data_IF_721990367300
#
_entry.id   IF_721990367300
#
_cell.length_a   1.000
_cell.length_b   1.000
_cell.length_c   1.000
_cell.angle_alpha   90.00
_cell.angle_beta   90.00
_cell.angle_gamma   90.00
#
_symmetry.space_group_name_H-M   'P 1'
#
loop_
_entity.id
_entity.type
_entity.pdbx_description
1 polymer ?
#
# COMPACT_ATOMS: atom_id res chain seq x y z
N UNK A 1 48.28 28.55 68.17
CA UNK A 1 49.46 28.18 66.97
C UNK A 1 48.63 28.15 65.94
N UNK A 2 49.05 29.50 65.26
CA UNK A 2 49.13 29.57 63.69
C UNK A 2 47.95 29.91 63.26
N UNK A 3 47.89 30.86 62.73
CA UNK A 3 47.66 31.07 61.07
C UNK A 3 47.56 30.43 60.13
N UNK A 4 46.55 30.80 59.27
CA UNK A 4 46.84 31.26 58.23
C UNK A 4 45.38 31.43 57.57
N UNK A 5 44.70 32.64 57.45
CA UNK A 5 45.01 33.60 55.42
C UNK A 5 43.55 32.65 55.16
N UNK A 6 42.45 33.34 54.18
CA UNK A 6 41.72 32.71 53.21
C UNK A 6 40.24 33.79 52.61
N UNK A 7 40.69 35.07 52.35
CA UNK A 7 40.15 35.80 51.03
C UNK A 7 38.50 35.91 51.41
N UNK A 8 37.69 37.26 52.01
CA UNK A 8 36.53 37.73 51.42
C UNK A 8 36.26 37.84 50.42
N UNK A 9 35.06 37.53 49.75
CA UNK A 9 34.82 37.65 48.27
C UNK A 9 33.15 37.82 48.71
N UNK A 10 33.01 39.54 48.93
CA UNK A 10 31.47 39.75 48.59
C UNK A 10 31.19 39.60 47.38
N UNK A 11 30.78 38.72 46.93
CA UNK A 11 29.93 38.92 45.57
C UNK A 11 28.96 39.23 45.83
N UNK A 12 28.24 40.74 45.49
CA UNK A 12 27.46 41.60 45.50
C UNK A 12 26.23 40.80 44.59
N UNK A 13 25.66 39.93 45.16
CA UNK A 13 24.17 39.44 44.23
C UNK A 13 23.52 41.22 43.67
N UNK A 14 24.06 41.27 42.47
CA UNK A 14 22.97 42.19 41.80
C UNK A 14 21.54 41.29 41.45
N UNK A 15 21.17 41.45 42.25
CA UNK A 15 19.18 40.81 42.14
C UNK A 15 19.01 41.96 41.40
N UNK A 16 19.22 42.28 40.52
CA UNK A 16 18.50 43.94 39.96
C UNK A 16 17.27 42.76 39.31
N UNK A 17 15.72 43.48 39.62
CA UNK A 17 14.94 42.59 39.43
C UNK A 17 14.46 42.74 37.88
N UNK A 18 14.85 41.33 37.46
CA UNK A 18 14.25 40.97 36.23
C UNK A 18 13.21 40.98 36.12
N UNK A 19 12.32 41.72 35.30
CA UNK A 19 10.95 42.05 35.34
C UNK A 19 10.40 40.66 34.45
N UNK A 20 9.11 40.12 34.93
CA UNK A 20 8.20 39.44 34.13
C UNK A 20 8.56 39.00 32.82
N UNK A 21 8.60 40.01 32.29
CA UNK A 21 9.03 40.65 30.47
C UNK A 21 10.29 39.71 30.30
N UNK A 22 11.50 40.31 31.21
CA UNK A 22 12.99 39.98 30.76
C UNK A 22 12.93 38.57 31.22
N UNK A 23 12.20 37.52 32.18
CA UNK A 23 12.70 36.53 32.17
C UNK A 23 11.77 35.62 31.35
N UNK A 24 10.97 36.07 31.01
CA UNK A 24 9.98 35.82 29.15
C UNK A 24 10.57 34.99 28.50
N UNK A 25 11.32 36.61 27.88
CA UNK A 25 12.36 36.17 27.33
C UNK A 25 13.35 35.85 27.12
N UNK A 26 13.73 35.95 28.29
CA UNK A 26 15.16 34.83 28.59
C UNK A 26 14.87 33.19 28.35
N UNK A 27 13.56 33.04 28.61
CA UNK A 27 12.85 31.51 28.99
C UNK A 27 12.93 31.16 27.45
N UNK A 28 11.99 31.72 26.33
CA UNK A 28 11.87 32.14 25.22
C UNK A 28 13.37 31.93 24.22
N UNK A 29 13.99 32.63 24.54
CA UNK A 29 16.27 32.42 24.15
C UNK A 29 16.02 31.04 24.28
N UNK A 30 16.23 30.64 25.94
CA UNK A 30 16.86 29.54 26.40
C UNK A 30 15.73 27.99 25.77
N UNK A 31 14.98 28.10 25.55
CA UNK A 31 13.97 26.79 25.03
C UNK A 31 13.55 26.97 23.22
N UNK A 32 14.44 28.15 22.88
CA UNK A 32 13.84 28.24 21.60
C UNK A 32 14.47 26.82 20.63
N UNK A 33 15.05 25.89 20.74
CA UNK A 33 15.54 25.14 19.81
C UNK A 33 14.29 23.86 20.19
N UNK A 34 13.28 24.04 20.99
CA UNK A 34 12.32 23.66 21.06
C UNK A 34 10.44 24.39 20.69
N UNK A 35 10.71 25.55 20.92
CA UNK A 35 9.43 26.17 20.48
C UNK A 35 9.94 26.55 18.68
N UNK A 36 11.05 26.31 17.85
CA UNK A 36 11.18 26.92 16.75
C UNK A 36 10.57 25.09 15.64
N UNK A 37 10.21 24.15 16.34
CA UNK A 37 9.06 23.38 15.79
C UNK A 37 8.09 22.95 16.37
N UNK A 38 7.23 23.98 16.90
CA UNK A 38 6.22 23.81 17.64
C UNK A 38 5.02 25.47 17.85
N UNK A 39 4.45 25.73 16.61
CA UNK A 39 3.87 26.78 16.58
C UNK A 39 2.25 26.73 16.63
N UNK A 40 2.23 25.93 17.56
CA UNK A 40 0.59 26.00 18.46
C UNK A 40 0.74 26.57 19.81
N UNK A 41 0.63 27.75 20.56
CA UNK A 41 0.16 28.09 21.58
C UNK A 41 -1.44 27.68 22.27
N UNK A 42 -1.82 26.53 21.88
CA UNK A 42 -2.61 25.63 23.11
C UNK A 42 -2.50 24.82 23.77
N UNK A 43 -1.99 25.88 25.17
CA UNK A 43 -1.69 25.51 26.43
C UNK A 43 -2.30 23.82 26.79
N UNK A 44 -1.57 22.85 26.13
CA UNK A 44 -1.67 21.28 26.53
C UNK A 44 -0.42 21.62 27.67
N UNK A 45 -0.60 21.89 29.07
CA UNK A 45 -0.06 22.11 30.17
C UNK A 45 -0.49 20.56 30.24
N UNK A 46 0.33 19.32 29.82
CA UNK A 46 0.53 18.12 30.87
C UNK A 46 2.02 17.88 30.76
N UNK A 47 2.19 18.08 32.05
CA UNK A 47 3.30 16.78 32.84
C UNK A 47 4.63 16.75 32.24
N UNK A 48 5.49 17.03 31.87
CA UNK A 48 6.67 16.01 31.55
C UNK A 48 7.78 15.95 33.07
N UNK A 49 7.18 15.47 33.56
CA UNK A 49 8.03 15.02 34.63
C UNK A 49 7.91 13.40 34.87
N UNK A 50 8.83 12.63 34.30
CA UNK A 50 8.85 11.24 34.38
C UNK A 50 7.62 10.12 34.03
N UNK A 51 7.69 9.83 32.66
CA UNK A 51 8.12 7.89 32.74
C UNK A 51 9.02 8.16 31.30
N UNK A 52 10.00 7.73 31.32
CA UNK A 52 10.75 6.85 31.13
C UNK A 52 12.04 6.41 31.22
N UNK A 53 12.22 5.55 32.51
CA UNK A 53 13.56 4.89 32.72
C UNK A 53 14.59 4.41 31.67
N UNK A 54 15.79 4.58 31.48
CA UNK A 54 16.75 3.92 30.94
C UNK A 54 17.84 4.36 30.85
N UNK A 55 19.24 4.17 31.49
CA UNK A 55 20.37 3.95 31.99
C UNK A 55 21.13 4.98 30.86
N UNK A 56 21.80 6.39 31.44
CA UNK A 56 22.87 7.07 30.61
C UNK A 56 24.40 6.35 30.12
N UNK A 57 24.92 6.99 29.82
CA UNK A 57 26.45 7.73 29.94
C UNK A 57 26.56 8.82 28.96
N UNK A 58 26.39 10.09 29.02
CA UNK A 58 27.66 10.76 29.63
C UNK A 58 28.67 11.13 28.16
N UNK A 59 28.14 12.55 28.02
CA UNK A 59 29.37 13.02 27.33
C UNK A 59 29.00 14.55 27.06
N UNK A 60 29.19 15.77 27.98
CA UNK A 60 29.17 17.06 27.60
C UNK A 60 30.31 17.23 26.03
N UNK A 61 30.09 18.23 25.14
CA UNK A 61 30.84 19.52 25.14
C UNK A 61 30.34 20.62 25.51
N UNK A 62 31.35 21.53 25.80
CA UNK A 62 31.15 22.62 26.09
C UNK A 62 31.90 23.70 24.61
N UNK A 63 30.82 24.76 24.74
CA UNK A 63 31.70 25.43 23.45
C UNK A 63 30.70 26.63 23.97
N UNK A 64 31.62 28.07 24.62
CA UNK A 64 31.30 28.93 24.63
C UNK A 64 31.35 29.62 23.08
N UNK A 65 30.39 30.21 22.76
CA UNK A 65 30.61 30.77 21.09
C UNK A 65 30.15 32.52 21.40
N UNK A 66 31.04 33.23 21.37
CA UNK A 66 31.27 34.59 21.04
C UNK A 66 30.25 35.25 20.34
N UNK A 67 30.12 36.19 21.28
CA UNK A 67 29.03 37.18 20.63
C UNK A 67 29.35 37.62 19.52
N UNK A 68 29.05 37.24 18.18
CA UNK A 68 28.82 37.65 17.31
C UNK A 68 27.66 38.97 17.34
N UNK A 69 28.43 40.09 17.59
CA UNK A 69 27.49 41.40 17.00
C UNK A 69 26.88 41.83 15.89
N UNK A 70 25.63 40.73 15.63
CA UNK A 70 25.05 40.68 14.44
C UNK A 70 24.68 42.59 14.37
N UNK A 71 25.00 43.08 13.35
CA UNK A 71 24.39 44.51 12.87
C UNK A 71 22.77 44.49 12.98
N UNK A 72 22.11 45.38 13.51
CA UNK A 72 20.68 45.01 13.93
C UNK A 72 20.02 45.52 12.49
N UNK A 73 20.15 44.60 11.80
CA UNK A 73 19.01 45.49 10.58
C UNK A 73 17.56 45.47 11.53
N UNK A 74 17.13 46.47 10.52
CA UNK A 74 15.54 47.00 10.78
C UNK A 74 14.88 46.28 10.94
N UNK A 75 14.39 45.18 11.65
CA UNK A 75 13.56 44.68 11.85
C UNK A 75 11.88 44.50 11.09
N UNK A 76 11.59 44.34 10.26
CA UNK A 76 10.31 44.44 9.48
C UNK A 76 9.16 44.52 10.56
N UNK A 77 8.15 45.78 10.91
CA UNK A 77 7.22 46.17 12.26
C UNK A 77 6.14 44.83 11.21
N UNK A 78 5.45 44.23 11.92
CA UNK A 78 4.06 43.69 11.35
C UNK A 78 3.08 44.20 11.13
N UNK A 79 2.50 44.23 9.86
CA UNK A 79 1.53 44.73 8.94
C UNK A 79 0.16 44.01 9.47
N UNK A 80 -0.90 44.73 10.01
CA UNK A 80 -2.00 43.91 10.74
C UNK A 80 -2.95 44.43 9.57
N UNK A 81 -3.16 43.34 9.56
CA UNK A 81 -4.88 43.44 8.27
C UNK A 81 -4.47 43.69 7.31
N UNK A 82 -3.06 44.08 6.68
CA UNK A 82 -3.15 44.76 5.31
C UNK A 82 -2.85 44.22 4.10
N UNK A 83 -3.24 43.00 4.13
CA UNK A 83 -3.37 42.36 2.57
C UNK A 83 -4.32 41.40 3.01
N UNK A 84 -5.39 42.13 2.38
CA UNK A 84 -6.96 41.93 2.16
C UNK A 84 -6.93 40.19 1.77
N UNK A 85 -6.44 39.47 0.22
CA UNK A 85 -6.20 38.48 0.41
C UNK A 85 -5.33 37.45 0.44
N UNK A 86 -4.79 37.69 2.06
CA UNK A 86 -4.54 36.89 2.64
C UNK A 86 -5.46 36.94 3.80
N UNK A 87 -5.36 38.16 4.49
CA UNK A 87 -7.27 37.91 5.24
C UNK A 87 -8.14 36.79 4.85
N UNK A 88 -8.52 37.02 3.69
CA UNK A 88 -9.54 36.05 3.09
C UNK A 88 -9.16 34.76 2.87
N UNK A 89 -7.57 34.48 2.45
CA UNK A 89 -7.40 33.23 2.55
C UNK A 89 -7.44 32.41 3.79
N UNK A 90 -6.84 33.33 5.16
CA UNK A 90 -7.20 32.57 6.37
C UNK A 90 -8.28 32.63 6.60
N UNK A 91 -9.25 33.33 6.40
CA UNK A 91 -11.00 33.44 6.96
C UNK A 91 -11.43 32.14 6.59
N UNK A 92 -11.35 31.93 5.08
CA UNK A 92 -11.78 30.58 4.39
C UNK A 92 -10.90 29.75 4.68
N UNK A 93 -9.80 29.42 4.87
CA UNK A 93 -9.55 28.08 5.80
C UNK A 93 -9.90 28.13 7.14
N UNK A 94 -10.00 29.05 7.89
CA UNK A 94 -10.79 28.74 9.25
C UNK A 94 -12.26 28.47 9.19
N UNK A 95 -13.12 28.57 8.20
CA UNK A 95 -14.32 28.57 7.97
C UNK A 95 -14.28 27.12 7.38
N UNK A 96 -13.36 26.45 6.74
CA UNK A 96 -13.50 25.56 6.12
C UNK A 96 -13.12 24.30 7.23
N UNK A 97 -12.05 24.39 8.28
CA UNK A 97 -11.54 23.95 9.35
C UNK A 97 -12.72 23.93 10.16
N UNK A 98 -13.37 24.67 11.09
CA UNK A 98 -14.19 24.38 11.56
C UNK A 98 -15.41 23.51 11.43
N UNK A 99 -15.99 23.15 9.96
CA UNK A 99 -16.60 22.15 9.15
C UNK A 99 -16.04 21.57 8.92
N UNK A 100 -14.92 20.79 9.32
CA UNK A 100 -13.69 19.52 8.81
C UNK A 100 -14.17 19.45 6.84
N UNK A 101 -14.26 20.44 6.01
CA UNK A 101 -14.64 20.66 4.55
C UNK A 101 -12.88 20.14 4.08
N UNK A 102 -12.17 19.07 4.25
CA UNK A 102 -11.27 18.50 3.58
C UNK A 102 -10.63 18.89 2.36
N UNK A 103 -12.00 18.58 1.59
CA UNK A 103 -11.79 19.01 0.13
C UNK A 103 -11.42 21.01 -0.42
N UNK A 104 -12.06 21.30 0.84
CA UNK A 104 -12.25 23.19 0.77
C UNK A 104 -10.58 23.09 1.33
N UNK A 105 -10.29 22.47 2.20
CA UNK A 105 -9.02 22.62 3.13
C UNK A 105 -7.50 22.51 1.92
N UNK A 106 -7.98 21.19 1.49
CA UNK A 106 -6.55 21.14 0.11
C UNK A 106 -6.81 21.80 -0.61
N UNK A 107 -7.38 22.47 -1.30
CA UNK A 107 -7.11 23.83 -1.80
C UNK A 107 -6.78 25.59 -1.66
N UNK A 108 -7.15 25.32 -0.49
CA UNK A 108 -6.66 26.72 0.61
C UNK A 108 -4.95 25.92 1.24
N UNK A 109 -4.81 25.16 1.36
CA UNK A 109 -3.40 24.87 2.33
C UNK A 109 -2.57 23.29 1.81
N UNK A 110 -1.40 23.06 1.31
CA UNK A 110 -0.61 22.27 0.35
C UNK A 110 0.78 22.49 1.25
N UNK A 111 0.90 20.88 1.27
CA UNK A 111 0.42 19.75 1.17
C UNK A 111 -0.64 19.68 2.07
N UNK A 112 -1.44 18.34 2.14
CA UNK A 112 -2.30 18.14 2.63
C UNK A 112 -2.31 16.41 3.43
N UNK A 113 -2.12 15.68 3.98
CA UNK A 113 -1.66 14.06 4.20
C UNK A 113 -3.54 14.16 4.26
N UNK A 114 -3.29 12.85 4.88
CA UNK A 114 -4.68 12.11 4.67
C UNK A 114 -4.81 12.07 5.99
N UNK A 115 -4.19 11.67 7.01
CA UNK A 115 -3.82 11.79 8.24
C UNK A 115 -3.96 13.17 9.04
N UNK A 116 -3.60 14.40 8.46
CA UNK A 116 -3.93 15.88 8.89
C UNK A 116 -5.46 16.11 8.76
N UNK A 117 -6.15 15.69 7.65
CA UNK A 117 -7.58 15.73 6.87
C UNK A 117 -7.99 14.54 8.11
N UNK A 118 -7.61 14.00 9.07
CA UNK A 118 -8.14 13.44 9.79
C UNK A 118 -8.36 13.87 10.79
N UNK A 119 -7.19 13.78 11.39
CA UNK A 119 -6.91 15.36 12.55
C UNK A 119 -8.14 16.09 12.53
N UNK A 120 -8.15 17.01 11.35
CA UNK A 120 -9.02 18.11 11.31
C UNK A 120 -10.55 17.68 11.77
N UNK A 121 -10.93 16.82 11.10
CA UNK A 121 -12.43 16.02 11.21
C UNK A 121 -12.55 15.57 12.55
N UNK A 122 -12.02 15.21 13.34
CA UNK A 122 -11.87 14.82 14.62
C UNK A 122 -11.80 16.01 15.50
N UNK A 123 -11.26 16.80 15.59
CA UNK A 123 -10.86 18.19 16.10
C UNK A 123 -12.26 19.45 16.12
N UNK A 124 -12.83 19.20 14.44
CA UNK A 124 -13.54 20.24 14.43
C UNK A 124 -14.93 20.00 14.82
N UNK A 125 -15.05 18.51 15.71
CA UNK A 125 -16.93 18.05 16.01
C UNK A 125 -16.48 18.73 17.83
N UNK A 126 -15.35 19.54 18.37
CA UNK A 126 -15.27 20.23 19.29
C UNK A 126 -15.59 21.57 19.09
N UNK A 127 -15.59 22.45 18.06
CA UNK A 127 -15.14 23.76 17.59
C UNK A 127 -16.63 23.66 16.90
N UNK A 128 -16.97 24.69 17.41
CA UNK A 128 -18.27 25.32 16.66
C UNK A 128 -18.37 26.31 15.54
N UNK A 129 -17.27 27.18 15.90
CA UNK A 129 -16.36 28.41 15.11
C UNK A 129 -15.09 29.25 15.78
N UNK A 130 -14.40 29.62 14.57
CA UNK A 130 -13.88 30.63 14.75
C UNK A 130 -14.07 31.96 14.42
N UNK A 131 -13.50 32.83 15.41
CA UNK A 131 -14.34 34.37 15.32
C UNK A 131 -12.34 35.79 15.49
N UNK A 132 -13.04 36.78 15.72
CA UNK A 132 -12.16 38.16 15.79
C UNK A 132 -10.53 37.21 15.24
N UNK A 133 -10.74 37.04 13.93
CA UNK A 133 -9.51 36.70 13.13
C UNK A 133 -8.64 38.08 12.82
N UNK A 134 -7.28 37.88 13.05
CA UNK A 134 -6.86 39.11 12.40
C UNK A 134 -5.49 38.79 12.02
N UNK A 135 -5.07 39.03 10.64
CA UNK A 135 -3.69 38.70 10.73
C UNK A 135 -2.30 39.59 10.88
N UNK A 136 -1.38 39.40 11.41
CA UNK A 136 -0.08 40.28 11.22
C UNK A 136 0.67 39.51 9.76
N UNK A 137 1.57 40.27 9.50
CA UNK A 137 1.76 40.14 8.27
C UNK A 137 3.20 40.18 8.01
N UNK A 138 3.85 39.84 7.87
CA UNK A 138 5.42 40.21 7.83
C UNK A 138 6.00 39.52 5.87
N UNK A 139 7.04 39.92 5.37
CA UNK A 139 7.72 39.23 4.44
C UNK A 139 7.95 37.80 4.67
N UNK A 140 7.92 36.63 3.68
CA UNK A 140 8.15 35.72 3.87
C UNK A 140 10.08 35.58 3.41
N UNK A 141 10.94 34.61 2.88
CA UNK A 141 11.85 34.44 2.76
C UNK A 141 12.54 35.17 1.20
N UNK A 142 11.30 34.90 0.45
CA UNK A 142 11.32 35.36 -1.12
C UNK A 142 10.06 36.11 -1.30
N UNK A 143 10.34 37.23 -2.22
CA UNK A 143 9.25 37.90 -2.25
C UNK A 143 7.59 37.68 -2.85
N UNK A 144 7.52 35.78 -2.88
CA UNK A 144 6.53 35.32 -3.04
C UNK A 144 6.51 34.83 -2.06
N UNK A 145 6.59 35.14 -1.04
CA UNK A 145 6.37 34.67 0.57
C UNK A 145 5.84 35.08 1.31
N UNK A 146 5.39 34.85 2.57
CA UNK A 146 4.80 35.76 3.45
C UNK A 146 5.04 34.98 5.02
N UNK A 147 4.77 35.39 5.92
CA UNK A 147 4.93 35.30 7.07
C UNK A 147 3.98 35.72 7.92
N UNK A 148 2.92 34.86 8.38
CA UNK A 148 1.92 35.39 9.02
C UNK A 148 1.02 34.71 10.22
N UNK A 149 0.86 35.72 11.10
CA UNK A 149 0.90 34.94 12.67
C UNK A 149 -1.04 35.85 12.41
N UNK A 150 -1.48 34.67 12.89
CA UNK A 150 -2.98 34.85 13.03
C UNK A 150 -3.52 34.42 14.37
N UNK A 151 -4.22 35.81 14.73
CA UNK A 151 -4.63 35.95 16.08
C UNK A 151 -6.39 35.86 15.69
N UNK A 152 -7.11 34.51 16.89
CA UNK A 152 -8.41 34.21 16.32
C UNK A 152 -8.77 33.53 17.70
N UNK A 153 -9.98 33.53 17.48
CA UNK A 153 -11.07 32.89 18.77
C UNK A 153 -11.53 31.69 18.86
N UNK A 154 -11.32 30.75 19.47
CA UNK A 154 -12.01 29.82 18.89
C UNK A 154 -13.04 29.31 19.94
N UNK A 155 -14.26 29.32 19.18
CA UNK A 155 -15.63 29.05 20.08
C UNK A 155 -15.79 27.63 20.19
N UNK A 156 -15.56 26.45 21.04
CA UNK A 156 -16.18 25.52 21.20
C UNK A 156 -17.66 25.10 21.59
N UNK A 157 -18.25 24.28 21.45
CA UNK A 157 -19.47 23.89 21.66
C UNK A 157 -19.68 23.88 23.02
N UNK A 158 -20.57 24.26 23.56
CA UNK A 158 -21.48 24.16 24.97
C UNK A 158 -20.57 25.50 25.72
N UNK A 159 -19.28 25.54 25.60
CA UNK A 159 -18.66 26.06 26.58
C UNK A 159 -19.08 27.82 26.19
N UNK A 160 -19.04 28.55 27.06
CA UNK A 160 -19.43 29.79 27.59
C UNK A 160 -17.95 30.99 26.45
N UNK A 161 -16.96 30.55 27.06
CA UNK A 161 -15.73 31.36 26.94
C UNK A 161 -15.18 30.74 25.64
N UNK A 162 -15.13 31.96 24.56
CA UNK A 162 -13.44 31.79 23.52
C UNK A 162 -12.54 31.67 23.90
N UNK A 163 -11.94 30.61 23.57
CA UNK A 163 -10.52 30.38 23.64
C UNK A 163 -9.74 31.53 22.97
N UNK A 164 -8.80 32.43 22.62
CA UNK A 164 -7.71 32.93 22.21
C UNK A 164 -6.92 32.55 21.71
N UNK A 165 -6.36 32.31 20.22
CA UNK A 165 -5.43 31.77 20.32
C UNK A 165 -4.40 32.72 19.09
N UNK A 166 -2.97 31.69 19.53
CA UNK A 166 -2.39 32.51 17.50
C UNK A 166 -1.33 31.14 16.95
N UNK A 167 -1.54 31.34 15.86
CA UNK A 167 -1.09 30.53 14.76
C UNK A 167 0.02 31.30 13.74
N UNK A 168 0.74 30.48 13.33
CA UNK A 168 1.65 31.47 12.46
C UNK A 168 1.79 29.89 11.28
N UNK A 169 1.51 30.88 10.11
CA UNK A 169 1.59 30.25 8.76
C UNK A 169 2.99 30.59 7.97
N UNK A 170 3.34 30.09 7.18
CA UNK A 170 4.11 30.58 5.56
C UNK A 170 3.05 30.02 5.06
N UNK A 171 2.93 31.68 4.03
CA UNK A 171 2.07 31.54 2.40
C UNK A 171 2.93 32.01 2.00
N UNK A 172 2.58 31.21 0.81
CA UNK A 172 3.51 31.24 -0.72
C UNK A 172 2.21 31.74 -1.79
N UNK A 173 2.72 32.33 -2.49
CA UNK A 173 2.19 32.33 -4.00
C UNK A 173 2.29 31.40 -5.50
N UNK A 174 1.26 31.18 -5.77
CA UNK A 174 1.88 29.82 -7.13
C UNK A 174 2.14 31.02 -8.15
N UNK A 175 2.33 30.01 -9.30
CA UNK A 175 2.77 31.29 -10.45
C UNK A 175 1.49 31.63 -11.14
N UNK A 176 0.68 31.24 -11.04
CA UNK A 176 -0.88 31.67 -11.46
C UNK A 176 -1.18 33.28 -10.17
N UNK A 177 -0.31 33.34 -9.14
CA UNK A 177 -0.90 34.81 -8.57
C UNK A 177 -1.71 34.07 -7.29
N UNK A 178 -2.45 32.78 -6.79
CA UNK A 178 -3.34 32.73 -6.32
C UNK A 178 -2.28 32.40 -5.15
N UNK A 179 -3.08 32.39 -3.74
CA UNK A 179 -1.80 32.57 -2.19
C UNK A 179 -2.50 31.19 -1.96
N UNK A 180 -1.82 30.75 -1.39
CA UNK A 180 -2.03 29.34 -0.21
C UNK A 180 -0.71 29.02 1.26
N UNK A 181 -1.72 28.07 2.07
CA UNK A 181 -0.72 28.17 3.44
C UNK A 181 0.01 26.92 3.17
N UNK A 182 1.47 27.04 2.84
CA UNK A 182 2.53 26.09 2.82
C UNK A 182 2.46 24.61 4.37
N UNK A 183 1.63 24.43 3.81
CA UNK A 183 1.69 23.29 5.22
C UNK A 183 2.63 22.13 5.47
N UNK A 184 3.86 22.51 4.28
CA UNK A 184 4.86 21.73 4.80
C UNK A 184 5.81 22.10 6.36
N UNK A 185 5.49 23.62 6.16
CA UNK A 185 5.94 23.89 7.65
C UNK A 185 4.58 24.32 8.90
N UNK A 186 3.79 23.81 8.65
CA UNK A 186 2.55 23.84 9.33
C UNK A 186 2.83 22.68 10.34
N UNK A 187 2.48 22.69 11.98
CA UNK A 187 2.55 22.35 12.94
C UNK A 187 2.39 20.47 12.68
N UNK A 188 1.49 20.07 12.22
CA UNK A 188 1.23 19.20 11.52
C UNK A 188 2.10 18.31 11.55
N UNK A 189 2.85 18.83 10.01
CA UNK A 189 3.46 18.31 9.27
C UNK A 189 5.53 18.54 10.49
N UNK A 190 5.10 19.63 11.05
CA UNK A 190 6.58 19.79 12.21
C UNK A 190 6.66 18.78 13.10
N UNK A 191 5.30 18.21 13.95
CA UNK A 191 5.55 16.97 14.59
C UNK A 191 5.44 15.56 14.35
N UNK A 192 5.17 15.48 12.89
CA UNK A 192 4.89 14.00 12.43
C UNK A 192 6.04 13.91 11.40
N UNK A 193 6.58 14.92 10.64
CA UNK A 193 7.27 14.72 9.50
C UNK A 193 7.05 13.78 8.40
N UNK A 194 5.92 14.20 8.22
CA UNK A 194 5.08 13.00 7.17
C UNK A 194 5.86 13.30 6.01
N UNK A 195 5.95 14.98 5.31
CA UNK A 195 7.13 15.40 4.34
C UNK A 195 8.00 16.22 4.55
N UNK A 196 8.88 16.05 3.46
CA UNK A 196 10.38 16.81 3.77
C UNK A 196 9.78 17.84 3.49
N UNK A 197 11.17 18.73 4.68
CA UNK A 197 10.78 20.25 4.43
C UNK A 197 12.55 20.86 3.92
N UNK A 198 12.03 22.41 3.65
CA UNK A 198 13.07 23.07 2.70
C UNK A 198 13.70 23.77 4.52
N UNK A 199 15.12 23.23 4.24
CA UNK A 199 15.80 23.35 5.65
C UNK A 199 16.00 24.89 5.61
N UNK A 200 16.30 25.77 4.68
CA UNK A 200 16.51 27.53 4.37
C UNK A 200 15.41 28.07 5.11
N UNK A 201 14.06 27.30 4.31
CA UNK A 201 12.77 28.21 5.38
C UNK A 201 12.29 27.31 6.65
N UNK A 202 12.66 26.69 6.90
CA UNK A 202 13.24 26.42 8.38
C UNK A 202 13.59 27.37 9.69
N UNK A 203 14.75 27.38 9.23
CA UNK A 203 15.92 28.11 9.37
C UNK A 203 15.21 29.86 8.89
N UNK A 204 14.53 30.33 8.47
CA UNK A 204 13.95 31.37 8.52
C UNK A 204 12.91 31.25 9.06
N UNK A 205 12.10 31.10 9.62
CA UNK A 205 10.75 30.71 10.73
C UNK A 205 11.58 30.91 11.76
N UNK A 206 12.56 30.07 12.13
CA UNK A 206 13.19 30.13 13.47
C UNK A 206 13.65 31.66 13.78
N UNK A 207 14.29 32.39 12.89
CA UNK A 207 14.23 33.20 13.05
C UNK A 207 13.59 34.31 13.31
N UNK A 208 12.37 34.08 12.50
CA UNK A 208 11.28 35.36 12.67
C UNK A 208 10.55 34.69 14.10
N UNK A 209 10.53 33.58 14.86
CA UNK A 209 9.61 33.33 15.80
C UNK A 209 10.57 33.79 17.17
N UNK A 210 11.92 34.11 16.83
CA UNK A 210 12.87 35.13 17.50
C UNK A 210 12.28 36.70 17.83
N UNK A 211 12.28 37.22 16.90
CA UNK A 211 11.83 38.88 16.71
C UNK A 211 10.82 39.23 17.61
N UNK A 212 11.61 40.53 17.80
CA UNK A 212 10.93 41.08 19.74
C UNK A 212 9.10 40.85 19.54
N UNK A 213 8.88 41.38 18.36
CA UNK A 213 7.54 42.00 18.24
C UNK A 213 6.24 40.41 18.20
N UNK A 214 7.44 39.16 17.12
CA UNK A 214 6.69 38.03 17.81
C UNK A 214 6.25 37.61 18.79
N UNK A 215 7.85 37.82 19.66
CA UNK A 215 7.66 37.07 21.05
C UNK A 215 6.35 38.04 22.20
N UNK A 216 6.78 39.43 21.57
CA UNK A 216 5.33 39.93 22.40
C UNK A 216 4.14 39.72 22.09
N UNK A 217 3.20 39.83 20.58
CA UNK A 217 2.25 38.75 20.50
C UNK A 217 1.69 38.06 20.93
N UNK A 218 3.08 36.83 21.01
CA UNK A 218 2.19 35.82 21.38
C UNK A 218 2.09 35.42 23.21
N UNK A 219 2.91 36.37 24.06
CA UNK A 219 3.20 36.63 25.34
C UNK A 219 1.89 37.50 25.37
N UNK A 220 0.96 38.07 24.57
CA UNK A 220 -0.27 38.93 24.67
C UNK A 220 -1.33 37.95 24.60
N UNK A 221 -1.23 37.23 23.45
CA UNK A 221 -2.40 35.63 23.42
C UNK A 221 -2.08 34.99 24.36
N UNK A 222 -1.18 34.66 24.65
CA UNK A 222 -1.20 33.67 25.82
C UNK A 222 -1.76 34.29 27.12
N UNK A 223 -1.47 35.12 27.75
CA UNK A 223 -1.79 36.20 28.91
C UNK A 223 -3.40 36.13 28.49
N UNK A 224 -4.22 36.72 27.32
CA UNK A 224 -5.37 36.51 27.30
C UNK A 224 -5.78 35.10 27.50
N UNK A 225 -5.28 33.91 27.07
CA UNK A 225 -5.84 32.93 26.72
C UNK A 225 -6.04 32.45 27.99
N UNK A 226 -4.82 32.15 29.52
CA UNK A 226 -4.87 32.07 30.59
C UNK A 226 -5.49 33.26 31.50
N UNK A 227 -6.20 34.16 30.79
CA UNK A 227 -7.40 34.72 31.79
C UNK A 227 -8.42 34.38 31.22
N UNK A 228 -8.72 33.89 30.03
CA UNK A 228 -9.93 33.13 29.93
C UNK A 228 -10.28 31.69 30.36
N UNK A 229 -9.14 30.77 30.55
CA UNK A 229 -8.95 29.88 31.53
C UNK A 229 -9.24 29.63 32.86
N UNK A 230 -8.81 31.14 33.47
CA UNK A 230 -8.89 31.27 34.71
C UNK A 230 -10.59 31.73 35.36
N UNK A 231 -11.09 32.50 33.72
CA UNK A 231 -12.39 32.37 33.86
C UNK A 231 -13.54 31.52 33.77
N UNK A 232 -13.18 30.53 33.08
CA UNK A 232 -14.43 29.70 32.62
C UNK A 232 -13.68 28.17 33.47
N UNK A 233 -14.38 27.75 34.04
CA UNK A 233 -13.45 26.16 34.79
C UNK A 233 -14.60 25.18 33.13
N UNK A 234 -15.59 25.08 32.64
CA UNK A 234 -15.78 24.49 31.83
C UNK A 234 -15.02 24.67 30.34
N UNK A 235 -14.81 26.04 30.18
CA UNK A 235 -13.20 26.31 29.01
C UNK A 235 -11.96 25.49 29.35
N UNK A 236 -11.72 25.56 30.80
CA UNK A 236 -10.50 24.71 30.85
C UNK A 236 -10.36 23.74 30.95
N UNK A 237 -11.71 22.86 31.22
CA UNK A 237 -11.62 21.52 31.16
C UNK A 237 -11.68 21.02 29.74
N UNK A 238 -12.53 21.91 29.07
CA UNK A 238 -12.16 21.70 27.47
C UNK A 238 -11.02 21.61 27.08
N UNK A 239 -10.08 22.02 27.86
CA UNK A 239 -8.86 22.55 26.92
C UNK A 239 -8.17 21.16 27.56
N UNK A 240 -7.83 21.51 28.92
CA UNK A 240 -6.99 20.59 29.52
C UNK A 240 -7.36 19.20 29.42
N UNK A 241 -8.98 18.35 29.67
CA UNK A 241 -8.90 17.19 29.45
C UNK A 241 -10.05 16.80 28.40
N UNK A 242 -11.10 17.70 28.11
CA UNK A 242 -11.94 17.09 26.94
C UNK A 242 -11.34 17.09 25.39
N UNK A 243 -10.77 17.85 25.25
CA UNK A 243 -9.72 17.98 23.31
C UNK A 243 -8.66 16.74 23.79
N UNK A 244 -8.08 16.86 24.85
CA UNK A 244 -7.07 16.19 24.67
C UNK A 244 -7.14 14.57 24.73
N UNK A 245 -7.73 14.56 25.72
CA UNK A 245 -7.99 12.68 25.66
C UNK A 245 -8.73 12.41 24.17
N UNK A 246 -9.67 13.58 23.04
CA UNK A 246 -10.47 12.95 22.34
C UNK A 246 -9.22 12.95 21.17
N UNK A 247 -7.94 13.99 21.01
CA UNK A 247 -6.75 13.80 20.18
C UNK A 247 -6.21 12.25 20.50
N UNK A 248 -5.99 12.36 21.81
CA UNK A 248 -5.20 10.91 22.24
C UNK A 248 -5.85 9.69 22.23
N UNK A 249 -7.75 9.59 21.47
CA UNK A 249 -8.01 8.68 21.65
C UNK A 249 -7.77 7.86 19.77
N UNK A 250 -8.12 9.27 19.12
CA UNK A 250 -7.98 9.94 17.61
C UNK A 250 -6.78 9.30 17.12
N UNK A 251 -5.54 9.29 17.93
CA UNK A 251 -4.25 8.81 17.34
C UNK A 251 -4.09 7.79 17.68
N UNK A 252 -4.75 7.02 18.80
CA UNK A 252 -4.62 5.62 19.16
C UNK A 252 -5.30 4.80 17.71
N UNK A 253 -6.37 4.93 17.57
CA UNK A 253 -7.10 4.34 16.31
C UNK A 253 -6.50 4.80 15.14
N UNK A 254 -5.89 5.42 14.91
CA UNK A 254 -5.41 6.12 13.59
C UNK A 254 -4.35 4.62 13.31
N UNK A 255 -3.33 5.08 14.91
CA UNK A 255 -2.00 4.09 14.92
C UNK A 255 -2.45 2.20 14.89
N UNK A 256 -3.64 2.11 15.70
CA UNK A 256 -4.76 0.88 15.53
C UNK A 256 -4.35 0.06 13.89
N UNK A 257 -5.22 1.40 12.99
CA UNK A 257 -5.70 0.88 11.67
C UNK A 257 -4.51 0.86 10.34
N UNK A 258 -3.21 1.90 11.03
CA UNK A 258 -2.16 1.87 10.13
C UNK A 258 -1.52 0.71 10.75
N UNK A 259 -1.63 -0.31 11.56
CA UNK A 259 -0.93 -1.22 12.06
C UNK A 259 -1.66 -2.71 11.47
N UNK A 260 -3.11 -2.44 11.66
CA UNK A 260 -4.13 -3.30 10.95
C UNK A 260 -3.49 -3.73 9.33
N UNK A 261 -3.64 -2.15 8.61
CA UNK A 261 -3.31 -2.15 7.13
C UNK A 261 -1.86 -2.69 6.81
N UNK A 262 -0.57 -2.44 7.50
CA UNK A 262 0.25 -2.79 6.76
C UNK A 262 0.24 -4.99 7.44
N UNK A 263 -0.42 -5.40 8.45
CA UNK A 263 -0.54 -6.75 8.46
C UNK A 263 -1.38 -7.41 7.12
N UNK A 264 -2.69 -6.57 6.73
CA UNK A 264 -3.36 -7.01 5.84
C UNK A 264 -2.49 -6.66 4.47
N UNK A 265 -1.55 -6.07 4.49
CA UNK A 265 -0.30 -5.49 3.23
C UNK A 265 0.43 -6.78 2.90
N UNK A 266 1.48 -7.59 4.45
CA UNK A 266 2.16 -8.60 4.69
C UNK A 266 1.24 -9.94 3.85
N UNK A 267 0.18 -10.05 4.42
CA UNK A 267 -0.54 -11.19 4.09
C UNK A 267 -0.97 -11.56 2.87
N UNK A 268 -1.34 -10.10 2.07
CA UNK A 268 -1.61 -10.24 0.95
C UNK A 268 -0.20 -10.69 -0.18
N UNK A 269 0.87 -9.48 0.37
CA UNK A 269 2.07 -10.57 -0.32
C UNK A 269 2.43 -11.44 -0.17
N UNK A 270 2.29 -11.94 0.89
CA UNK A 270 2.68 -13.69 1.47
C UNK A 270 1.99 -14.55 0.65
N UNK A 271 0.45 -14.23 0.35
CA UNK A 271 -0.79 -14.81 -0.29
C UNK A 271 -0.30 -14.99 -1.58
N UNK A 272 0.38 -13.68 -2.31
CA UNK A 272 0.42 -13.54 -3.88
C UNK A 272 1.85 -14.02 -4.23
N UNK A 273 2.57 -14.27 -3.17
CA UNK A 273 4.00 -15.21 -3.32
C UNK A 273 3.76 -16.88 -3.30
N UNK A 274 2.96 -17.34 -2.86
CA UNK A 274 2.42 -18.55 -2.67
C UNK A 274 1.77 -19.20 -3.71
N UNK A 275 0.74 -18.21 -4.25
CA UNK A 275 0.05 -18.47 -5.70
C UNK A 275 0.97 -18.48 -6.99
N UNK A 276 2.64 -17.31 -6.78
CA UNK A 276 3.45 -17.38 -8.03
C UNK A 276 4.31 -18.78 -7.57
N UNK A 277 4.31 -19.25 -6.75
CA UNK A 277 5.16 -20.37 -6.12
C UNK A 277 4.44 -21.61 -7.18
N UNK A 278 3.03 -21.53 -6.78
CA UNK A 278 2.48 -22.89 -6.97
C UNK A 278 2.26 -22.29 -8.92
N UNK A 279 1.93 -21.55 -9.17
CA UNK A 279 1.82 -21.29 -10.99
C UNK A 279 3.17 -21.64 -11.48
N UNK A 280 4.65 -21.50 -10.51
CA UNK A 280 5.36 -22.09 -11.42
C UNK A 280 5.70 -23.26 -10.94
N UNK A 281 5.42 -23.74 -10.30
CA UNK A 281 5.46 -25.26 -10.33
C UNK A 281 4.74 -25.81 -11.10
N UNK A 282 3.35 -25.89 -11.92
CA UNK A 282 2.48 -26.32 -12.22
C UNK A 282 3.29 -25.87 -14.14
N UNK A 283 3.44 -24.72 -14.32
CA UNK A 283 4.58 -24.32 -15.53
C UNK A 283 5.54 -25.14 -15.62
N UNK A 284 6.44 -25.63 -14.92
CA UNK A 284 7.32 -26.38 -14.88
C UNK A 284 6.78 -27.80 -15.09
N UNK A 285 6.07 -28.21 -14.41
CA UNK A 285 5.67 -29.82 -14.57
C UNK A 285 5.29 -29.68 -16.02
N UNK A 286 4.29 -28.85 -16.41
CA UNK A 286 3.79 -28.78 -18.21
C UNK A 286 4.91 -28.41 -19.17
N UNK A 287 6.41 -27.92 -18.64
CA UNK A 287 7.42 -27.86 -19.57
C UNK A 287 8.08 -28.93 -19.66
N UNK A 288 8.27 -29.62 -18.76
CA UNK A 288 8.88 -31.03 -18.37
C UNK A 288 8.06 -32.20 -19.38
N UNK A 289 6.73 -32.24 -19.10
CA UNK A 289 5.81 -32.92 -19.97
C UNK A 289 5.97 -33.00 -21.51
N UNK A 290 6.11 -31.65 -21.95
CA UNK A 290 5.94 -31.25 -23.10
C UNK A 290 7.49 -31.49 -23.55
N UNK A 291 8.98 -31.49 -22.91
CA UNK A 291 9.85 -31.81 -23.38
C UNK A 291 10.01 -33.82 -23.48
N UNK A 292 9.25 -34.29 -22.30
CA UNK A 292 9.27 -35.67 -22.99
C UNK A 292 8.66 -36.05 -24.35
N UNK A 293 7.35 -35.45 -24.42
CA UNK A 293 6.64 -35.47 -25.74
C UNK A 293 7.33 -35.20 -26.50
N UNK A 294 8.27 -34.46 -26.84
CA UNK A 294 9.00 -33.97 -27.73
C UNK A 294 10.07 -35.29 -28.27
N UNK A 295 10.42 -35.76 -27.39
CA UNK A 295 11.39 -36.78 -27.61
C UNK A 295 10.68 -38.02 -27.99
N UNK A 296 9.50 -38.13 -27.92
CA UNK A 296 8.73 -39.65 -27.64
C UNK A 296 8.89 -40.23 -28.91
N UNK A 297 9.24 -41.49 -29.03
CA UNK A 297 8.56 -42.19 -30.13
C UNK A 297 7.78 -43.56 -30.32
N UNK A 298 7.21 -43.27 -30.82
CA UNK A 298 5.70 -44.25 -31.59
C UNK A 298 6.37 -46.05 -31.09
N UNK A 299 5.68 -46.56 -30.80
CA UNK A 299 6.69 -48.35 -30.59
C UNK A 299 5.29 -49.28 -30.83
N UNK A 300 5.22 -50.22 -31.29
CA UNK A 300 4.37 -51.13 -31.29
C UNK A 300 4.89 -52.64 -30.00
N UNK A 301 3.75 -53.36 -29.27
CA UNK A 301 3.84 -54.16 -28.90
C UNK A 301 4.27 -55.26 -29.43
N UNK A 302 5.62 -56.34 -29.39
CA UNK A 302 6.01 -57.56 -30.00
C UNK A 302 5.27 -58.42 -29.44
N UNK A 303 4.63 -58.46 -28.25
CA UNK A 303 3.68 -59.63 -27.69
C UNK A 303 2.76 -58.59 -26.94
N UNK A 304 1.82 -59.69 -26.01
CA UNK A 304 1.15 -59.42 -24.69
C UNK A 304 2.14 -59.43 -23.65
N UNK A 305 2.24 -57.99 -22.98
CA UNK A 305 2.77 -57.80 -22.28
C UNK A 305 2.07 -56.60 -20.82
N UNK A 306 2.29 -57.01 -19.44
CA UNK A 306 2.16 -56.27 -18.67
C UNK A 306 2.57 -54.59 -18.77
N UNK A 307 1.76 -54.00 -18.37
CA UNK A 307 1.99 -52.27 -18.12
C UNK A 307 1.84 -52.42 -16.39
N UNK A 308 3.26 -51.40 -15.96
CA UNK A 308 3.03 -51.75 -14.47
C UNK A 308 3.61 -50.45 -14.00
N UNK A 309 3.34 -49.68 -12.99
CA UNK A 309 3.24 -48.50 -12.09
C UNK A 309 4.66 -48.54 -11.81
N UNK A 310 5.63 -49.14 -11.96
CA UNK A 310 6.93 -48.78 -11.57
C UNK A 310 8.15 -49.97 -12.84
N UNK A 311 9.39 -49.29 -13.20
CA UNK A 311 9.74 -50.39 -14.03
C UNK A 311 10.61 -51.36 -13.05
N UNK A 312 9.86 -52.35 -12.61
CA UNK A 312 10.09 -53.73 -11.57
C UNK A 312 9.14 -54.99 -12.54
N UNK A 313 10.00 -55.79 -11.89
CA UNK A 313 8.83 -56.57 -12.15
C UNK A 313 7.67 -57.39 -11.23
N UNK A 314 8.21 -56.52 -10.16
CA UNK A 314 7.43 -56.94 -8.85
C UNK A 314 6.03 -55.95 -8.78
N UNK A 315 6.73 -54.71 -9.48
CA UNK A 315 5.38 -53.70 -9.16
C UNK A 315 4.05 -53.88 -9.56
N UNK A 316 3.06 -53.22 -8.95
CA UNK A 316 1.29 -52.91 -9.58
C UNK A 316 1.01 -53.17 -10.94
N UNK A 317 0.94 -54.14 -11.97
CA UNK A 317 0.02 -54.34 -12.61
C UNK A 317 -1.19 -53.44 -13.19
N UNK A 318 -1.29 -52.15 -13.98
CA UNK A 318 -1.88 -51.32 -14.31
C UNK A 318 -2.74 -51.80 -15.19
N UNK A 319 -2.30 -52.73 -16.26
CA UNK A 319 -2.85 -53.17 -17.42
C UNK A 319 -2.28 -54.40 -17.90
N UNK A 320 -2.42 -53.98 -19.62
CA UNK A 320 -1.96 -54.72 -20.51
C UNK A 320 -1.55 -54.51 -21.85
N UNK A 321 -0.42 -54.29 -22.48
CA UNK A 321 -0.71 -54.39 -24.09
C UNK A 321 -0.66 -55.49 -24.69
N UNK A 322 -1.84 -55.57 -26.05
CA UNK A 322 -1.98 -56.73 -26.60
C UNK A 322 -0.60 -56.85 -28.04
N UNK A 323 -0.12 -57.41 -28.53
CA UNK A 323 0.41 -57.75 -29.53
C UNK A 323 -0.01 -56.45 -30.64
N UNK A 324 0.65 -55.98 -31.50
CA UNK A 324 0.54 -54.94 -32.19
C UNK A 324 0.15 -54.22 -31.63
N UNK A 325 -0.86 -53.51 -30.50
CA UNK A 325 -0.73 -52.31 -29.97
C UNK A 325 0.27 -50.98 -29.93
N UNK A 326 -0.12 -50.15 -30.65
CA UNK A 326 0.24 -49.04 -30.43
C UNK A 326 0.33 -47.84 -29.35
N UNK A 327 1.59 -47.20 -29.48
CA UNK A 327 2.11 -46.55 -27.68
C UNK A 327 2.97 -45.75 -27.82
N UNK A 328 3.00 -44.68 -27.05
CA UNK A 328 4.39 -43.89 -27.21
C UNK A 328 5.43 -43.66 -25.84
N UNK A 329 6.67 -44.30 -26.42
CA UNK A 329 7.48 -44.70 -25.06
C UNK A 329 8.06 -42.84 -25.25
N UNK A 330 8.15 -42.76 -24.02
CA UNK A 330 8.74 -41.15 -22.95
C UNK A 330 9.97 -41.43 -22.82
N UNK A 331 10.51 -42.57 -22.44
CA UNK A 331 11.72 -43.01 -22.34
C UNK A 331 12.22 -44.62 -21.91
N UNK A 332 13.03 -44.76 -22.35
CA UNK A 332 13.85 -46.21 -22.25
C UNK A 332 14.98 -46.36 -21.29
N UNK A 333 15.16 -46.84 -20.48
CA UNK A 333 16.41 -47.12 -19.62
C UNK A 333 15.87 -47.88 -18.14
N UNK A 334 17.88 -48.85 -18.47
CA UNK A 334 17.87 -49.74 -17.86
C UNK A 334 16.49 -51.29 -18.27
N UNK A 335 16.17 -51.22 -19.48
CA UNK A 335 15.74 -52.37 -20.07
C UNK A 335 14.61 -52.26 -19.66
N UNK A 336 13.53 -50.82 -19.40
CA UNK A 336 12.08 -50.66 -19.24
C UNK A 336 11.65 -49.66 -20.25
N UNK A 337 10.85 -49.38 -20.74
CA UNK A 337 10.30 -48.48 -21.54
C UNK A 337 9.30 -47.56 -20.80
N UNK A 338 9.46 -46.52 -20.49
CA UNK A 338 8.08 -45.73 -19.59
C UNK A 338 7.65 -44.83 -20.66
N UNK A 339 6.09 -45.60 -20.88
CA UNK A 339 5.48 -45.17 -22.14
C UNK A 339 4.11 -44.40 -21.48
N UNK A 340 3.37 -43.70 -22.64
CA UNK A 340 1.87 -42.91 -22.10
C UNK A 340 0.75 -44.01 -22.46
N UNK A 341 0.62 -44.70 -21.09
CA UNK A 341 -0.60 -45.60 -21.16
C UNK A 341 -1.98 -45.51 -21.31
N UNK A 342 -2.27 -44.09 -20.62
CA UNK A 342 -3.95 -43.88 -20.81
C UNK A 342 -3.47 -42.17 -20.95
N UNK A 343 -3.21 -41.70 -21.91
CA UNK A 343 -4.18 -40.25 -22.28
C UNK A 343 -3.19 -39.58 -21.31
N UNK A 344 -1.81 -39.37 -20.86
CA UNK A 344 -1.34 -38.45 -19.79
C UNK A 344 -0.86 -39.39 -18.40
N UNK A 345 -1.45 -40.90 -18.18
CA UNK A 345 -0.92 -41.49 -17.40
C UNK A 345 0.33 -42.84 -17.74
N UNK A 346 1.19 -42.56 -16.95
CA UNK A 346 2.49 -43.14 -17.79
C UNK A 346 2.66 -44.43 -16.68
N UNK A 347 2.93 -45.73 -17.57
CA UNK A 347 3.15 -47.06 -17.06
C UNK A 347 4.61 -47.55 -17.61
N UNK A 348 5.25 -48.44 -16.77
CA UNK A 348 6.42 -49.25 -17.64
C UNK A 348 6.23 -50.63 -18.24
N UNK A 349 6.86 -50.85 -18.84
CA UNK A 349 6.97 -52.21 -20.14
C UNK A 349 8.54 -52.56 -20.27
N UNK A 350 8.48 -53.53 -20.16
CA UNK A 350 9.94 -54.00 -20.80
C UNK A 350 10.45 -53.73 -21.89
N UNK A 351 11.06 -52.85 -22.49
CA UNK A 351 11.48 -52.86 -23.79
C UNK A 351 12.03 -53.67 -24.93
N UNK A 352 12.42 -54.94 -23.77
CA UNK A 352 12.36 -55.91 -24.92
C UNK A 352 11.07 -56.77 -25.79
N UNK A 353 9.91 -55.92 -25.08
CA UNK A 353 8.45 -56.47 -25.74
C UNK A 353 8.03 -55.08 -26.89
N UNK A 354 8.55 -54.13 -27.34
CA UNK A 354 8.54 -53.16 -28.20
C UNK A 354 9.41 -52.65 -28.95
N UNK A 355 8.80 -52.35 -30.42
CA UNK A 355 9.81 -52.28 -31.22
C UNK A 355 9.40 -51.20 -32.05
N UNK A 356 10.00 -50.11 -32.96
CA UNK A 356 9.94 -49.04 -33.24
C UNK A 356 8.74 -49.03 -35.29
N UNK A 357 9.37 -50.46 -35.56
CA UNK A 357 9.05 -51.28 -36.86
C UNK A 357 7.13 -51.30 -36.45
N UNK A 358 6.42 -50.84 -37.27
CA UNK A 358 5.05 -50.96 -37.11
C UNK A 358 4.89 -52.36 -38.19
N UNK A 359 3.80 -53.53 -37.14
CA UNK A 359 3.96 -55.06 -37.66
C UNK A 359 3.64 -54.74 -39.17
N UNK A 360 4.00 -55.76 -39.92
CA UNK A 360 3.85 -55.75 -41.56
C UNK A 360 2.39 -55.94 -41.48
N UNK A 361 1.74 -55.15 -42.13
CA UNK A 361 0.34 -54.96 -42.86
C UNK A 361 0.04 -56.21 -43.69
N UNK A 362 -0.33 -57.81 -42.57
CA UNK A 362 -1.20 -58.24 -43.23
C UNK A 362 -2.23 -58.12 -43.30
N UNK A 363 -3.12 -58.82 -44.65
CA UNK A 363 -4.35 -58.57 -44.54
C UNK A 363 -4.47 -59.74 -44.06
N UNK A 364 -6.16 -60.18 -44.04
CA UNK A 364 -6.93 -60.47 -42.94
C UNK A 364 -6.62 -62.08 -42.71
N UNK A 365 -6.52 -62.63 -41.85
CA UNK A 365 -6.90 -64.28 -42.21
C UNK A 365 -8.90 -64.11 -42.11
N UNK A 366 -9.31 -64.62 -43.01
CA UNK A 366 -10.98 -65.38 -42.48
C UNK A 366 -11.00 -66.16 -41.39
N UNK A 367 -11.97 -66.62 -40.68
CA UNK A 367 -12.88 -66.34 -40.80
C UNK A 367 -13.15 -66.92 -38.93
N UNK A 368 -14.06 -66.80 -38.22
CA UNK A 368 -15.97 -67.02 -37.95
C UNK A 368 -16.25 -65.43 -37.69
N UNK A 369 -17.22 -64.89 -38.62
CA UNK A 369 -18.49 -64.35 -38.22
C UNK A 369 -19.58 -65.21 -37.55
N UNK A 370 -20.47 -64.48 -36.53
CA UNK A 370 -21.01 -64.08 -37.31
C UNK A 370 -21.78 -62.45 -36.98
N UNK A 371 -22.51 -61.91 -38.33
CA UNK A 371 -23.35 -60.91 -38.62
C UNK A 371 -22.87 -59.36 -38.52
N UNK A 372 -22.71 -58.57 -39.33
CA UNK A 372 -23.37 -57.35 -40.04
C UNK A 372 -23.97 -56.22 -39.45
N UNK A 373 -23.27 -54.81 -39.18
CA UNK A 373 -23.81 -54.19 -39.17
C UNK A 373 -22.81 -53.32 -40.06
N UNK A 374 -23.12 -52.81 -41.34
CA UNK A 374 -22.71 -51.65 -42.13
C UNK A 374 -21.75 -49.97 -41.37
N UNK A 375 -20.61 -50.66 -42.31
CA UNK A 375 -19.12 -49.85 -42.70
C UNK A 375 -19.78 -48.36 -42.98
N UNK A 376 -20.24 -47.25 -41.60
CA UNK A 376 -20.21 -45.85 -42.08
C UNK A 376 -19.62 -44.86 -41.54
N UNK A 377 -18.08 -44.87 -41.75
CA UNK A 377 -16.94 -44.38 -41.14
C UNK A 377 -16.48 -44.02 -42.35
N UNK A 378 -15.63 -42.55 -41.94
CA UNK A 378 -14.78 -41.72 -42.53
C UNK A 378 -13.26 -41.94 -42.28
N UNK A 379 -12.75 -41.84 -43.26
CA UNK A 379 -11.00 -42.05 -43.27
C UNK A 379 -10.13 -40.66 -42.48
N UNK A 380 -9.23 -40.92 -41.66
CA UNK A 380 -8.63 -40.59 -41.11
C UNK A 380 -8.04 -39.31 -41.72
N UNK A 381 -7.64 -37.89 -41.30
CA UNK A 381 -7.04 -36.75 -41.74
C UNK A 381 -8.62 -36.22 -43.04
N UNK A 382 -9.40 -36.73 -42.76
CA UNK A 382 -10.57 -36.27 -44.01
C UNK A 382 -11.33 -35.06 -43.33
N UNK A 383 -11.09 -34.13 -43.53
CA UNK A 383 -11.98 -32.60 -43.84
C UNK A 383 -13.75 -32.75 -43.89
N UNK A 384 -14.22 -33.05 -43.11
CA UNK A 384 -16.19 -33.40 -43.04
C UNK A 384 -16.72 -31.79 -42.51
N UNK A 385 -17.91 -31.76 -43.47
CA UNK A 385 -18.54 -30.59 -42.78
C UNK A 385 -19.97 -31.16 -41.72
N UNK A 386 -20.31 -30.23 -40.89
CA UNK A 386 -21.07 -30.73 -40.41
C UNK A 386 -22.51 -30.57 -40.11
N UNK A 387 -23.47 -31.53 -40.37
CA UNK A 387 -24.83 -31.32 -40.99
C UNK A 387 -26.16 -30.25 -39.93
N UNK A 388 -25.36 -30.81 -38.78
CA UNK A 388 -26.79 -29.61 -37.45
C UNK A 388 -25.79 -29.42 -36.89
N UNK A 389 -26.34 -28.06 -35.95
CA UNK A 389 -25.18 -27.83 -34.85
C UNK A 389 -25.23 -29.25 -33.63
N UNK A 390 -24.15 -29.39 -33.08
CA UNK A 390 -23.83 -30.28 -32.17
C UNK A 390 -23.02 -30.13 -31.01
N UNK A 391 -22.84 -30.34 -29.97
CA UNK A 391 -21.93 -30.64 -29.03
C UNK A 391 -20.94 -31.47 -29.47
N UNK A 392 -19.52 -31.25 -29.23
CA UNK A 392 -18.44 -32.15 -29.61
C UNK A 392 -18.01 -32.43 -27.66
N UNK A 393 -17.86 -33.51 -27.69
CA UNK A 393 -17.72 -34.38 -26.32
C UNK A 393 -16.53 -34.69 -25.95
N UNK A 394 -16.32 -35.21 -24.55
CA UNK A 394 -14.35 -35.57 -24.24
C UNK A 394 -14.61 -37.06 -24.52
N UNK A 395 -15.95 -37.58 -24.43
CA UNK A 395 -16.14 -39.42 -24.37
C UNK A 395 -17.16 -39.39 -25.53
N UNK A 396 -17.46 -40.58 -25.94
CA UNK A 396 -18.77 -41.50 -27.15
C UNK A 396 -19.74 -41.43 -25.70
N UNK A 397 -20.25 -40.43 -25.41
CA UNK A 397 -21.59 -40.72 -24.86
C UNK A 397 -22.72 -39.02 -25.13
N UNK A 398 -23.81 -39.11 -25.25
CA UNK A 398 -24.28 -38.09 -25.02
C UNK A 398 -24.22 -37.31 -23.80
N UNK A 399 -24.12 -38.19 -22.63
CA UNK A 399 -24.13 -37.87 -21.87
C UNK A 399 -22.91 -37.37 -20.83
N UNK A 400 -21.90 -36.87 -22.05
CA UNK A 400 -20.10 -36.92 -21.73
C UNK A 400 -20.10 -35.47 -22.05
N UNK A 401 -18.76 -35.18 -21.16
CA UNK A 401 -18.99 -33.70 -21.06
C UNK A 401 -18.53 -32.83 -22.30
N UNK A 402 -19.08 -31.80 -22.14
CA UNK A 402 -19.03 -30.64 -23.38
C UNK A 402 -17.86 -29.92 -23.75
N UNK A 403 -17.32 -30.12 -24.78
CA UNK A 403 -15.88 -29.62 -24.80
C UNK A 403 -16.02 -28.36 -25.54
N UNK A 404 -16.99 -28.58 -26.70
CA UNK A 404 -17.00 -27.33 -27.61
C UNK A 404 -18.70 -27.28 -28.04
N UNK A 405 -19.07 -26.11 -28.59
CA UNK A 405 -20.50 -26.72 -29.83
C UNK A 405 -19.93 -26.20 -30.91
N UNK A 406 -20.65 -26.91 -32.09
CA UNK A 406 -19.97 -26.67 -33.44
C UNK A 406 -21.44 -26.78 -34.41
N UNK A 407 -21.36 -25.64 -35.28
CA UNK A 407 -22.82 -25.30 -35.55
C UNK A 407 -22.49 -25.51 -37.62
N UNK A 408 -23.86 -26.51 -37.65
CA UNK A 408 -24.15 -26.52 -39.18
C UNK A 408 -23.70 -26.25 -39.96
N UNK A 409 -22.30 -26.55 -41.15
CA UNK A 409 -21.70 -25.67 -42.47
C UNK A 409 -20.29 -25.94 -41.91
N UNK A 410 -19.73 -25.90 -40.63
CA UNK A 410 -18.58 -26.19 -39.58
C UNK A 410 -17.83 -27.04 -40.20
N UNK A 411 -16.55 -27.25 -40.33
CA UNK A 411 -15.56 -28.53 -40.48
C UNK A 411 -15.35 -29.04 -39.72
N UNK A 412 -14.84 -29.69 -39.63
CA UNK A 412 -13.63 -31.16 -38.75
C UNK A 412 -12.84 -31.86 -39.30
N UNK A 413 -11.50 -32.27 -38.65
CA UNK A 413 -10.56 -33.16 -39.22
C UNK A 413 -10.74 -34.55 -38.57
N UNK A 414 -11.09 -35.64 -39.29
CA UNK A 414 -11.34 -37.01 -38.39
C UNK A 414 -10.19 -37.15 -38.30
N UNK A 415 -9.77 -38.14 -37.20
CA UNK A 415 -8.67 -38.58 -36.17
C UNK A 415 -9.38 -39.97 -36.79
N UNK A 416 -10.53 -40.60 -35.91
CA UNK A 416 -11.14 -41.74 -36.41
C UNK A 416 -12.56 -42.02 -36.20
N UNK A 417 -13.01 -42.75 -36.58
CA UNK A 417 -14.46 -43.37 -37.26
C UNK A 417 -15.10 -45.12 -36.07
N UNK A 418 -15.91 -44.89 -34.93
CA UNK A 418 -15.92 -46.12 -34.36
C UNK A 418 -17.00 -46.64 -35.08
N UNK A 419 -17.36 -47.56 -34.98
CA UNK A 419 -18.64 -48.58 -35.22
C UNK A 419 -19.80 -48.25 -35.02
N UNK A 420 -19.61 -48.11 -33.38
CA UNK A 420 -20.72 -47.67 -32.18
C UNK A 420 -21.56 -46.03 -33.11
N UNK A 421 -21.03 -45.51 -33.69
CA UNK A 421 -21.83 -43.88 -34.28
C UNK A 421 -21.41 -43.20 -34.18
N UNK A 422 -19.77 -43.38 -33.68
CA UNK A 422 -18.84 -42.02 -33.10
C UNK A 422 -17.79 -41.76 -34.26
N UNK A 423 -17.18 -40.18 -34.04
CA UNK A 423 -16.38 -40.02 -35.03
C UNK A 423 -15.54 -38.98 -33.85
N UNK A 424 -14.10 -39.47 -33.61
CA UNK A 424 -13.16 -38.67 -32.98
C UNK A 424 -12.49 -37.01 -33.78
N UNK A 425 -12.34 -36.02 -33.57
CA UNK A 425 -12.32 -35.44 -34.94
C UNK A 425 -11.71 -33.94 -33.80
N UNK A 426 -11.13 -33.35 -34.56
CA UNK A 426 -10.50 -31.83 -34.19
C UNK A 426 -11.33 -31.01 -35.15
N UNK A 427 -11.22 -29.91 -33.96
CA UNK A 427 -12.70 -28.80 -34.10
C UNK A 427 -12.05 -27.62 -33.62
N UNK A 428 -11.45 -26.68 -34.60
CA UNK A 428 -10.29 -25.88 -34.29
C UNK A 428 -9.20 -26.38 -33.28
N UNK A 429 -8.72 -25.94 -32.34
CA UNK A 429 -7.99 -26.32 -30.95
C UNK A 429 -7.97 -27.44 -30.42
N UNK A 430 -9.50 -27.93 -30.22
CA UNK A 430 -9.98 -28.93 -29.36
C UNK A 430 -10.49 -30.37 -30.08
N UNK A 431 -10.36 -31.56 -29.73
CA UNK A 431 -9.85 -32.66 -29.91
C UNK A 431 -11.17 -33.40 -28.65
N UNK A 432 -12.23 -33.62 -29.96
CA UNK A 432 -13.64 -34.63 -28.72
C UNK A 432 -14.59 -35.55 -29.98
N UNK A 433 -15.10 -36.09 -29.48
CA UNK A 433 -16.30 -36.74 -29.95
C UNK A 433 -17.63 -36.27 -30.92
N UNK A 434 -18.02 -36.43 -31.65
CA UNK A 434 -18.93 -36.22 -32.67
C UNK A 434 -20.09 -37.25 -33.24
N UNK A 435 -21.34 -37.71 -33.05
CA UNK A 435 -22.22 -38.32 -33.73
C UNK A 435 -21.80 -38.62 -35.31
N UNK A 436 -21.23 -39.47 -36.21
CA UNK A 436 -20.83 -40.17 -37.30
C UNK A 436 -21.99 -39.40 -38.49
N UNK A 437 -22.90 -39.81 -37.95
CA UNK A 437 -24.22 -39.38 -38.57
C UNK A 437 -24.37 -37.75 -39.21
N UNK A 438 -23.88 -37.11 -38.04
CA UNK A 438 -23.70 -35.58 -38.74
C UNK A 438 -22.72 -34.90 -39.77
N UNK A 439 -21.81 -35.71 -39.87
CA UNK A 439 -20.52 -35.84 -40.82
C UNK A 439 -21.34 -35.78 -42.08
N UNK A 440 -21.05 -35.12 -43.29
CA UNK A 440 -21.09 -34.91 -44.79
C UNK A 440 -19.74 -34.83 -45.18
#
# INVERSE_FOLDING_TARGET
MNDMNGNGNQNTDNNQEMGGFARAVEFCKRNVQYIAVAGLFIVLVIVLVNVMGGKGTGSKPKTETEAVVKETETQEAFEKDAYPEINELIENYYNAYAGGKKKKLAKLAEPMSDTEKSYIAAFSEYVKKYKNISCYTKKGLDDNSYMVSVYLEIKFNDIKTAAPGLETFYVRKREDGTLYIDNLYGQFNSKRQEFEVDEDVVEFIKEFNQQEDVVALETEVQQKYEAALAADEDLKAMAETTVPTAMAAWRSDELAAAKKAEEEKAAAEEAAKKAAEEEAAKKAEEEKRAAELASAVTVYATDNVNVRAEASETAEILGKLETGSKTTRLEEKDGWSRIDYTDGKQGYVKSEYLSTEAPPADAPAEEETPESASSNGFAEGTVITIKESVNIRKSMGEDAEKIATAFAGEKVTVIMSYAEGWTKVTYGDKTGFIKTELLQ
#
